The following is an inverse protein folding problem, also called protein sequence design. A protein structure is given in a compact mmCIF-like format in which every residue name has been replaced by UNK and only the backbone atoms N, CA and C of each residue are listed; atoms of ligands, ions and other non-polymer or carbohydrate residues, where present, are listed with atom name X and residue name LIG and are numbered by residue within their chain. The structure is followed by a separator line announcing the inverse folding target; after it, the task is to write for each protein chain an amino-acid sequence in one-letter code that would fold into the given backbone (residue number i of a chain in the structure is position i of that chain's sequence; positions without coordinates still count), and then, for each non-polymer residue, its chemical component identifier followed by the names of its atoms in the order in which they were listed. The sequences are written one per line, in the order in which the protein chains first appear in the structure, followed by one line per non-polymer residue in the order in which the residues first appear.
data_IF_369621040978
#
_entry.id   IF_369621040978
#
_cell.length_a   1.000
_cell.length_b   1.000
_cell.length_c   1.000
_cell.angle_alpha   90.00
_cell.angle_beta   90.00
_cell.angle_gamma   90.00
#
_symmetry.space_group_name_H-M   'P 1'
#
loop_
_entity.id
_entity.type
_entity.pdbx_description
1 polymer ?
#
# COMPACT_ATOMS: atom_id res chain seq x y z
N UNK A 1 5.74 -4.00 -37.99
CA UNK A 1 5.91 -2.69 -38.80
C UNK A 1 4.63 -2.19 -38.63
N UNK A 2 4.60 -1.01 -38.59
CA UNK A 2 3.78 0.09 -38.90
C UNK A 2 4.66 1.85 -38.37
N UNK A 3 5.47 2.49 -39.21
CA UNK A 3 6.01 3.84 -38.95
C UNK A 3 4.80 4.52 -38.98
N UNK A 4 4.13 5.51 -38.43
CA UNK A 4 3.32 7.06 -38.58
C UNK A 4 4.14 8.21 -37.95
N UNK A 5 5.37 8.66 -38.34
CA UNK A 5 5.15 10.06 -39.44
C UNK A 5 4.76 11.12 -38.70
N UNK A 6 5.73 11.91 -38.57
CA UNK A 6 5.84 13.32 -37.70
C UNK A 6 4.84 14.17 -38.98
N UNK A 7 3.67 15.03 -38.03
CA UNK A 7 3.38 16.57 -38.97
C UNK A 7 3.75 17.68 -37.97
N UNK A 8 4.81 18.12 -38.85
CA UNK A 8 4.82 19.28 -38.64
C UNK A 8 4.01 20.65 -38.44
N UNK A 9 3.32 21.54 -37.48
CA UNK A 9 2.68 22.22 -37.57
C UNK A 9 2.90 23.34 -37.13
N UNK A 10 4.50 24.27 -37.39
CA UNK A 10 4.69 25.46 -36.94
C UNK A 10 3.59 26.23 -36.94
N UNK A 11 2.90 27.20 -36.22
CA UNK A 11 2.41 28.76 -35.86
C UNK A 11 2.99 29.75 -34.78
N UNK A 12 3.90 30.31 -35.37
CA UNK A 12 4.34 31.28 -34.29
C UNK A 12 3.18 32.73 -34.12
N UNK A 13 2.51 32.67 -33.13
CA UNK A 13 1.49 33.90 -33.13
C UNK A 13 2.58 34.18 -31.50
N UNK A 14 3.34 35.19 -31.06
CA UNK A 14 3.76 36.32 -30.34
C UNK A 14 2.94 36.78 -29.39
N UNK A 15 2.34 36.65 -28.67
CA UNK A 15 1.61 37.20 -27.44
C UNK A 15 2.51 37.24 -26.31
N UNK A 16 2.91 38.67 -25.67
CA UNK A 16 4.07 39.17 -25.04
C UNK A 16 2.79 38.99 -23.73
N UNK A 17 3.85 38.21 -22.66
CA UNK A 17 2.95 37.85 -20.85
C UNK A 17 3.69 37.16 -20.05
N UNK A 18 4.47 37.97 -19.34
CA UNK A 18 5.04 37.51 -18.22
C UNK A 18 4.18 36.18 -17.30
N UNK A 19 3.89 34.96 -18.00
CA UNK A 19 3.63 34.37 -17.47
C UNK A 19 4.15 33.34 -16.32
N UNK A 20 4.32 33.69 -15.47
CA UNK A 20 5.07 33.01 -14.20
C UNK A 20 4.16 32.77 -13.82
N UNK A 21 3.87 31.02 -13.67
CA UNK A 21 3.41 30.39 -13.24
C UNK A 21 4.65 29.13 -12.92
N UNK A 22 5.46 29.06 -11.76
CA UNK A 22 6.10 27.62 -11.02
C UNK A 22 5.53 26.90 -11.13
N UNK A 23 4.42 25.75 -12.32
CA UNK A 23 3.66 24.56 -12.12
C UNK A 23 4.73 23.72 -11.62
N UNK A 24 5.12 24.04 -10.41
CA UNK A 24 6.14 23.01 -9.37
C UNK A 24 4.78 22.07 -9.54
N UNK A 25 4.11 21.28 -10.24
CA UNK A 25 3.45 19.50 -10.19
C UNK A 25 4.07 18.55 -9.30
N UNK A 26 4.18 19.10 -8.10
CA UNK A 26 4.53 17.91 -6.76
C UNK A 26 3.09 16.78 -6.68
N UNK A 27 3.18 16.33 -7.87
CA UNK A 27 2.70 15.42 -7.95
C UNK A 27 2.80 14.17 -6.64
N UNK A 28 1.99 14.58 -5.71
CA UNK A 28 1.78 13.89 -4.33
C UNK A 28 1.19 12.54 -5.28
N UNK A 29 2.10 11.52 -5.61
CA UNK A 29 1.64 10.28 -5.63
C UNK A 29 1.31 9.75 -3.93
N UNK A 30 -0.36 9.60 -4.08
CA UNK A 30 -1.37 9.58 -2.83
C UNK A 30 -1.42 7.99 -3.00
N UNK A 31 -0.51 7.11 -2.77
CA UNK A 31 -0.80 5.80 -2.39
C UNK A 31 -1.69 5.60 -1.26
N UNK A 32 -2.71 5.14 -1.75
CA UNK A 32 -3.67 4.99 -0.81
C UNK A 32 -3.54 3.95 -0.02
N UNK A 33 -2.90 4.45 1.63
CA UNK A 33 -2.73 3.44 2.49
C UNK A 33 -3.79 3.40 3.21
N UNK A 34 -4.12 1.91 3.54
CA UNK A 34 -5.35 1.59 4.33
C UNK A 34 -4.85 1.20 5.80
N UNK A 35 -5.90 1.55 7.01
CA UNK A 35 -5.52 1.06 8.12
C UNK A 35 -6.52 -0.60 8.79
N UNK A 36 -6.09 -1.12 9.28
CA UNK A 36 -7.33 -1.76 10.01
C UNK A 36 -7.21 -2.47 11.31
N UNK A 37 -8.33 -2.99 12.22
CA UNK A 37 -7.47 -3.94 13.33
C UNK A 37 -8.40 -4.77 12.94
N UNK A 38 -7.65 -5.68 13.56
CA UNK A 38 -8.51 -7.77 13.42
C UNK A 38 -7.66 -8.78 14.26
N UNK A 39 -8.37 -9.60 14.62
CA UNK A 39 -7.75 -11.15 15.05
C UNK A 39 -7.25 -11.75 13.39
N UNK A 40 -5.81 -12.13 13.90
CA UNK A 40 -5.47 -13.66 13.23
C UNK A 40 -6.22 -14.55 13.51
N UNK A 41 -6.88 -14.89 12.69
CA UNK A 41 -7.45 -16.20 12.24
C UNK A 41 -6.93 -17.38 11.83
N UNK A 42 -6.14 -17.32 10.82
CA UNK A 42 -5.00 -17.94 10.21
C UNK A 42 -3.78 -17.55 9.54
N UNK A 43 -2.66 -18.78 9.91
CA UNK A 43 -1.34 -18.05 9.50
C UNK A 43 -0.60 -19.50 8.23
N UNK A 44 0.43 -18.82 7.72
CA UNK A 44 0.89 -19.93 6.60
C UNK A 44 1.47 -21.27 7.92
N UNK A 45 1.74 -22.32 7.59
CA UNK A 45 1.90 -23.00 8.01
C UNK A 45 3.74 -23.12 8.56
N UNK A 46 4.22 -22.57 7.65
CA UNK A 46 6.04 -22.46 8.38
C UNK A 46 6.44 -21.43 8.17
N UNK A 47 6.03 -20.15 7.32
CA UNK A 47 6.31 -18.92 7.56
C UNK A 47 5.79 -17.82 8.08
N UNK A 48 5.65 -16.74 8.39
CA UNK A 48 5.69 -15.45 8.83
C UNK A 48 5.04 -14.60 7.78
N UNK A 49 6.13 -14.57 6.46
CA UNK A 49 5.62 -14.10 5.22
C UNK A 49 4.63 -15.35 4.26
N UNK A 50 3.60 -14.54 3.58
CA UNK A 50 2.98 -15.53 2.84
C UNK A 50 1.30 -14.61 3.42
N UNK A 51 0.16 -15.47 3.10
CA UNK A 51 -1.38 -14.83 3.49
C UNK A 51 -1.47 -14.95 4.92
N UNK A 52 -2.14 -14.14 5.62
CA UNK A 52 -2.69 -14.14 6.47
C UNK A 52 -4.21 -13.63 6.41
N UNK A 53 -5.09 -14.20 7.08
CA UNK A 53 -6.20 -14.11 7.42
C UNK A 53 -6.38 -13.17 8.69
N UNK A 54 -7.38 -12.36 8.73
CA UNK A 54 -7.09 -11.01 9.99
C UNK A 54 -8.67 -10.69 9.57
N UNK A 55 -9.66 -10.99 10.81
CA UNK A 55 -11.18 -10.64 10.88
C UNK A 55 -12.01 -10.70 9.60
N UNK A 56 -11.90 -12.26 8.83
CA UNK A 56 -11.68 -12.72 7.20
C UNK A 56 -11.56 -11.35 6.16
N UNK A 57 -10.33 -10.79 6.34
CA UNK A 57 -9.47 -9.97 5.46
C UNK A 57 -7.90 -11.18 4.81
N UNK A 58 -7.90 -10.94 3.97
CA UNK A 58 -6.32 -11.03 3.34
C UNK A 58 -5.67 -10.43 3.22
N UNK A 59 -4.76 -10.84 3.98
CA UNK A 59 -3.45 -9.88 4.28
C UNK A 59 -2.41 -10.79 3.30
N UNK A 60 -1.77 -10.00 2.81
CA UNK A 60 -0.49 -10.51 1.92
C UNK A 60 0.76 -9.82 2.57
N UNK A 61 1.90 -10.54 3.80
CA UNK A 61 3.02 -10.24 4.39
C UNK A 61 3.65 -10.62 3.76
N UNK A 62 4.77 -9.83 3.15
CA UNK A 62 6.11 -10.43 2.52
C UNK A 62 7.34 -10.08 3.67
N UNK A 63 8.78 -10.22 3.18
CA UNK A 63 9.72 -10.04 3.68
C UNK A 63 9.93 -8.58 3.87
N UNK A 64 9.41 -7.90 3.43
CA UNK A 64 9.06 -6.06 3.36
C UNK A 64 8.23 -5.24 4.84
N UNK A 65 7.26 -6.70 5.13
CA UNK A 65 5.92 -6.40 6.15
C UNK A 65 7.13 -5.82 7.32
N UNK A 66 6.96 -4.86 8.00
CA UNK A 66 7.78 -4.93 9.61
C UNK A 66 6.67 -5.49 10.26
N UNK A 67 7.12 -6.27 11.06
CA UNK A 67 6.20 -7.29 12.05
C UNK A 67 6.90 -6.47 13.19
N UNK A 68 5.71 -5.83 14.67
CA UNK A 68 6.16 -5.69 15.73
C UNK A 68 5.42 -5.95 17.07
N UNK A 69 5.92 -6.95 17.32
CA UNK A 69 6.07 -7.73 18.70
C UNK A 69 5.72 -7.16 19.97
N UNK A 70 5.91 -5.85 20.06
CA UNK A 70 5.96 -5.35 21.05
C UNK A 70 4.81 -5.96 22.55
N UNK A 71 3.80 -6.74 22.28
CA UNK A 71 2.78 -6.68 23.08
C UNK A 71 2.80 -8.34 23.33
N UNK A 72 3.05 -8.88 22.90
CA UNK A 72 3.06 -10.46 22.42
C UNK A 72 3.53 -11.19 21.14
N UNK A 73 2.98 -12.87 20.77
CA UNK A 73 4.06 -13.22 19.55
C UNK A 73 3.15 -13.06 18.47
N UNK A 74 3.22 -13.18 17.56
CA UNK A 74 2.30 -14.01 16.41
C UNK A 74 1.91 -14.82 16.61
N UNK A 75 0.84 -15.05 16.48
CA UNK A 75 0.21 -16.85 16.95
C UNK A 75 -1.89 -16.35 16.30
N UNK A 76 -2.15 -17.43 15.77
CA UNK A 76 -3.55 -17.40 15.84
C UNK A 76 -4.63 -17.68 17.03
N UNK A 77 -5.40 -16.14 16.86
CA UNK A 77 -5.78 -15.53 18.23
C UNK A 77 -5.11 -14.07 18.46
N UNK A 78 -4.49 -13.93 18.02
CA UNK A 78 -3.00 -12.60 18.40
C UNK A 78 -3.96 -11.40 17.73
N UNK A 79 -4.52 -10.14 18.36
CA UNK A 79 -5.13 -8.85 17.94
C UNK A 79 -4.18 -8.10 17.91
N UNK A 80 -4.16 -7.69 16.28
CA UNK A 80 -3.32 -7.26 15.95
C UNK A 80 -3.96 -5.92 14.93
N UNK A 81 -3.46 -4.97 14.49
CA UNK A 81 -2.81 -3.54 13.59
C UNK A 81 -2.29 -3.70 12.34
N UNK A 82 -3.38 -3.78 11.27
CA UNK A 82 -2.60 -3.48 10.10
C UNK A 82 -2.63 -2.64 9.19
N UNK A 83 -1.44 -2.19 8.41
CA UNK A 83 -0.97 -0.83 8.16
C UNK A 83 -0.49 -1.38 6.58
N UNK A 84 -1.07 -0.79 5.36
CA UNK A 84 -0.84 -1.44 4.05
C UNK A 84 -1.42 -0.96 2.63
N UNK A 85 -1.66 -1.03 1.53
CA UNK A 85 -2.08 -0.43 0.75
C UNK A 85 -3.38 -1.72 -0.14
N UNK A 86 -4.30 -1.16 -0.52
CA UNK A 86 -4.96 -2.48 -1.09
C UNK A 86 -4.43 -2.68 -2.59
N UNK A 87 -4.38 -4.37 -2.70
CA UNK A 87 -3.67 -4.84 -3.82
C UNK A 87 -4.83 -5.58 -4.00
N UNK A 88 -5.52 -5.78 -5.28
CA UNK A 88 -6.43 -6.96 -6.23
C UNK A 88 -7.34 -7.57 -5.53
N UNK A 89 -6.32 -8.80 -4.66
CA UNK A 89 -7.10 -9.63 -4.08
C UNK A 89 -7.23 -9.53 -2.68
N UNK A 90 -6.45 -8.50 -2.08
CA UNK A 90 -6.35 -8.20 -0.41
C UNK A 90 -5.66 -6.84 0.05
N UNK A 91 -5.04 -6.82 1.24
CA UNK A 91 -4.22 -5.82 1.69
C UNK A 91 -2.98 -6.67 1.49
N UNK A 92 -2.28 -5.39 0.87
CA UNK A 92 -0.36 -5.78 0.94
C UNK A 92 0.12 -5.00 2.31
N UNK A 93 0.31 -5.54 3.43
CA UNK A 93 0.72 -5.03 4.78
C UNK A 93 2.33 -4.64 4.13
N UNK A 94 2.34 -3.01 4.77
CA UNK A 94 3.81 -2.00 5.26
C UNK A 94 4.14 -2.45 6.80
N UNK A 95 3.11 -2.69 7.26
CA UNK A 95 3.22 -2.81 8.41
C UNK A 95 2.02 -3.64 9.29
N UNK A 96 2.80 -4.49 10.52
CA UNK A 96 1.71 -5.39 11.50
C UNK A 96 2.40 -5.17 12.84
N UNK A 97 0.79 -4.83 13.24
CA UNK A 97 1.83 -4.54 14.76
C UNK A 97 0.91 -5.45 16.00
N UNK A 98 1.59 -6.28 16.51
CA UNK A 98 1.06 -7.02 17.42
C UNK A 98 0.20 -6.21 19.13
N UNK A 99 -0.78 -6.14 19.18
CA UNK A 99 -1.52 -5.40 20.25
C UNK A 99 -1.96 -6.06 21.54
N UNK A 100 -1.65 -7.67 21.25
CA UNK A 100 -1.97 -8.53 22.29
C UNK A 100 -2.63 -9.72 21.70
N UNK A 101 -3.07 -10.89 23.15
CA UNK A 101 -4.36 -11.66 22.84
C UNK A 101 -5.49 -11.27 23.41
N UNK A 102 -6.47 -10.75 22.78
CA UNK A 102 -8.05 -10.27 22.84
C UNK A 102 -8.28 -11.18 24.45
N UNK A 103 -8.36 -10.64 25.48
CA UNK A 103 -8.90 -10.53 26.47
C UNK A 103 -10.21 -10.67 26.43
N UNK A 104 -10.57 -12.55 26.99
CA UNK A 104 -12.00 -12.36 27.27
C UNK A 104 -12.91 -11.85 28.25
#
# INVERSE_FOLDING_TARGET
MKRALFLLAAVLALSTGPAQADDDDDREHHTSSAKFYGTVEALPPSVRNGIWWVNGREVIVSPRTKIKEKRGSIAVGAYVKVEGYLSGIGLAADEIEIKGSRRH
#
